data_IF_046057238502
#
_entry.id   IF_046057238502
#
_cell.length_a   1.000
_cell.length_b   1.000
_cell.length_c   1.000
_cell.angle_alpha   90.00
_cell.angle_beta   90.00
_cell.angle_gamma   90.00
#
_symmetry.space_group_name_H-M   'P 1'
#
loop_
_entity.id
_entity.type
_entity.pdbx_description
1 polymer ?
#
# COMPACT_ATOMS: atom_id res chain seq x y z
N UNK A 1 6.31 21.80 -28.19
CA UNK A 1 5.81 20.15 -27.34
C UNK A 1 4.59 20.42 -27.36
N UNK A 2 3.46 20.28 -27.41
CA UNK A 2 2.19 20.32 -27.29
C UNK A 2 1.50 19.84 -26.41
N UNK A 3 0.48 20.22 -25.58
CA UNK A 3 -0.38 19.77 -24.89
C UNK A 3 -1.00 18.12 -24.64
N UNK A 4 -1.11 17.76 -25.72
CA UNK A 4 -1.34 16.34 -26.15
C UNK A 4 -0.01 15.55 -25.69
N UNK A 5 1.06 16.15 -26.05
CA UNK A 5 2.24 14.70 -25.73
C UNK A 5 2.35 14.68 -24.09
N UNK A 6 2.68 15.66 -23.11
CA UNK A 6 3.01 15.62 -22.18
C UNK A 6 1.61 14.74 -21.67
N UNK A 7 0.57 15.01 -21.97
CA UNK A 7 -1.06 14.19 -21.25
C UNK A 7 -0.63 12.73 -21.60
N UNK A 8 -0.53 12.31 -22.55
CA UNK A 8 0.06 10.77 -23.33
C UNK A 8 1.24 10.33 -22.46
N UNK A 9 2.43 11.11 -22.34
CA UNK A 9 3.44 10.66 -21.47
C UNK A 9 2.81 10.30 -19.79
N UNK A 10 2.12 11.17 -19.57
CA UNK A 10 1.73 11.52 -18.37
C UNK A 10 0.57 10.27 -17.28
N UNK A 11 -0.28 9.76 -18.45
CA UNK A 11 -0.73 8.68 -18.97
C UNK A 11 -0.47 7.82 -18.60
N UNK A 12 0.54 7.38 -19.75
CA UNK A 12 1.70 5.91 -19.84
C UNK A 12 2.15 6.10 -18.87
N UNK A 13 2.81 6.92 -17.63
CA UNK A 13 3.43 6.99 -16.59
C UNK A 13 2.84 6.21 -16.06
N UNK A 14 1.46 6.81 -14.94
CA UNK A 14 0.53 6.60 -14.23
C UNK A 14 0.17 5.42 -14.90
N UNK A 15 -0.05 4.63 -15.58
CA UNK A 15 -0.79 3.10 -16.02
C UNK A 15 0.45 2.36 -15.46
N UNK A 16 1.98 2.67 -15.97
CA UNK A 16 3.06 1.78 -15.67
C UNK A 16 3.27 1.81 -13.97
N UNK A 17 2.76 2.93 -13.51
CA UNK A 17 2.69 2.89 -11.84
C UNK A 17 1.85 1.75 -11.75
N UNK A 18 0.54 2.33 -12.10
CA UNK A 18 -0.58 1.17 -11.14
C UNK A 18 -0.10 -0.18 -11.75
N UNK A 19 0.41 -0.94 -12.74
CA UNK A 19 0.99 -2.08 -13.02
C UNK A 19 1.46 -2.36 -12.08
N UNK A 20 2.76 -1.75 -11.58
CA UNK A 20 3.84 -2.25 -10.20
C UNK A 20 3.10 -2.08 -9.08
N UNK A 21 2.26 -0.79 -8.85
CA UNK A 21 1.23 -1.22 -7.34
C UNK A 21 0.93 -2.63 -7.22
N UNK A 22 -0.27 -3.08 -8.54
CA UNK A 22 -1.03 -4.14 -8.89
C UNK A 22 0.01 -5.53 -8.79
N UNK A 23 0.77 -5.69 -9.29
CA UNK A 23 2.27 -7.15 -9.20
C UNK A 23 2.73 -6.73 -7.62
N UNK A 24 3.01 -5.41 -7.07
CA UNK A 24 3.20 -5.42 -5.83
C UNK A 24 2.54 -6.24 -4.42
N UNK A 25 1.08 -5.60 -5.11
CA UNK A 25 0.00 -6.82 -4.13
C UNK A 25 -0.15 -7.60 -4.11
N UNK A 26 -0.38 -8.25 -5.73
CA UNK A 26 0.05 -9.90 -6.00
C UNK A 26 0.48 -10.24 -5.15
N UNK A 27 2.01 -10.08 -5.38
CA UNK A 27 3.84 -10.72 -4.51
C UNK A 27 3.16 -10.74 -3.40
N UNK A 28 2.83 -9.82 -2.67
CA UNK A 28 2.51 -9.43 -1.08
C UNK A 28 1.58 -10.59 -0.83
N UNK A 29 0.74 -10.58 -1.66
CA UNK A 29 -0.51 -11.42 -1.48
C UNK A 29 0.04 -12.72 -1.22
N UNK A 30 0.94 -13.33 -2.45
CA UNK A 30 1.09 -14.69 -2.41
C UNK A 30 2.56 -15.33 -1.51
N UNK A 31 2.75 -13.86 -1.26
CA UNK A 31 4.11 -14.55 -0.19
C UNK A 31 3.67 -14.28 1.07
N UNK A 32 2.32 -13.60 0.82
CA UNK A 32 1.44 -14.29 2.58
C UNK A 32 1.18 -15.34 2.89
N UNK A 33 1.19 -15.78 1.70
CA UNK A 33 0.67 -17.47 1.81
C UNK A 33 1.48 -18.14 1.68
N UNK A 34 2.54 -17.92 1.28
CA UNK A 34 3.96 -18.90 0.81
C UNK A 34 4.67 -18.79 2.70
N UNK A 35 4.63 -18.23 3.73
CA UNK A 35 4.22 -18.20 4.74
C UNK A 35 6.39 -17.62 5.01
N UNK A 36 6.79 -16.40 3.78
CA UNK A 36 7.96 -16.24 3.74
C UNK A 36 8.37 -14.88 5.24
N UNK A 37 9.20 -15.04 5.91
CA UNK A 37 9.79 -14.39 7.31
C UNK A 37 10.03 -12.60 6.52
N UNK A 38 10.28 -12.71 5.45
CA UNK A 38 10.63 -11.67 4.85
C UNK A 38 8.87 -10.78 5.31
N UNK A 39 7.85 -10.91 4.74
CA UNK A 39 6.53 -10.55 4.59
C UNK A 39 6.44 -9.38 5.45
N UNK A 40 6.27 -10.04 6.77
CA UNK A 40 5.61 -8.89 7.66
C UNK A 40 6.71 -7.54 7.80
N UNK A 41 8.27 -7.57 7.37
CA UNK A 41 9.14 -6.16 7.50
C UNK A 41 8.50 -5.62 5.63
N UNK A 42 8.32 -6.10 4.79
CA UNK A 42 7.42 -5.62 3.27
C UNK A 42 5.98 -4.85 3.14
N UNK A 43 5.43 -5.87 4.26
CA UNK A 43 4.26 -5.68 4.68
C UNK A 43 3.94 -4.48 5.56
N UNK A 44 4.65 -3.58 5.91
CA UNK A 44 4.78 -2.94 7.45
C UNK A 44 5.09 -1.62 6.30
N UNK A 45 6.11 -1.67 5.59
CA UNK A 45 6.78 -0.72 4.46
C UNK A 45 5.61 -0.32 3.63
N UNK A 46 5.02 -1.28 3.00
CA UNK A 46 3.87 -0.81 2.26
C UNK A 46 2.57 -0.50 3.04
N UNK A 47 2.08 -0.59 4.34
CA UNK A 47 1.06 0.39 4.32
C UNK A 47 1.79 1.24 5.06
N UNK A 48 3.17 1.70 5.29
CA UNK A 48 2.97 3.23 5.95
C UNK A 48 3.47 3.82 4.05
N UNK A 49 3.64 3.44 3.13
CA UNK A 49 3.65 4.09 1.99
C UNK A 49 2.11 4.58 1.35
N UNK A 50 1.07 3.16 1.81
CA UNK A 50 -0.07 2.97 1.57
C UNK A 50 -0.87 4.82 2.15
N UNK A 51 0.16 4.54 3.53
CA UNK A 51 -0.89 5.85 4.77
C UNK A 51 -0.47 7.10 3.86
N UNK A 52 0.80 7.55 3.61
CA UNK A 52 1.62 8.24 3.06
C UNK A 52 1.05 8.88 1.60
N UNK A 53 0.74 7.77 1.06
CA UNK A 53 -0.01 8.23 -0.60
C UNK A 53 -1.28 8.82 -0.14
N UNK A 54 -1.88 8.55 0.83
CA UNK A 54 -3.77 9.09 1.53
C UNK A 54 -3.37 10.36 2.25
N UNK A 55 -2.15 10.53 2.65
CA UNK A 55 -2.27 11.41 3.56
C UNK A 55 -1.95 12.99 2.18
N UNK A 56 -0.98 12.37 1.05
CA UNK A 56 -1.18 12.98 0.17
C UNK A 56 -2.19 13.54 -0.95
N UNK A 57 -3.22 12.16 -0.75
CA UNK A 57 -4.17 11.96 -1.58
C UNK A 57 -5.17 13.12 -0.99
N UNK A 58 -4.99 13.24 0.31
CA UNK A 58 -5.80 14.00 1.14
C UNK A 58 -5.53 15.67 1.35
N UNK A 59 -4.28 16.22 1.40
CA UNK A 59 -3.95 17.27 1.53
C UNK A 59 -4.10 18.05 0.25
N UNK A 60 -3.88 17.23 -1.34
CA UNK A 60 -3.72 17.57 -2.40
C UNK A 60 -5.10 17.99 -3.54
N UNK A 61 -5.97 17.14 -3.03
CA UNK A 61 -7.17 16.60 -3.78
C UNK A 61 -8.21 17.70 -3.83
N UNK A 62 -8.44 17.83 -4.68
CA UNK A 62 -9.77 18.88 -4.98
C UNK A 62 -11.21 18.00 -4.74
N UNK A 63 -10.94 17.28 -3.75
CA UNK A 63 -12.65 16.28 -3.25
C UNK A 63 -13.32 17.05 -1.80
N UNK A 64 -14.37 16.89 -1.35
CA UNK A 64 -15.23 17.44 -0.22
C UNK A 64 -14.17 16.30 1.04
N UNK A 65 -14.48 17.44 2.27
CA UNK A 65 -13.24 16.41 3.42
C UNK A 65 -13.86 15.40 3.53
N UNK A 66 -15.08 15.18 3.66
CA UNK A 66 -16.42 13.96 4.30
C UNK A 66 -15.82 12.77 3.35
N UNK A 67 -15.77 13.12 1.95
CA UNK A 67 -15.30 11.46 0.86
C UNK A 67 -13.21 11.59 1.31
N UNK A 68 -12.79 12.59 1.32
CA UNK A 68 -11.13 12.33 1.44
C UNK A 68 -10.81 11.53 2.72
N UNK A 69 -11.63 12.21 3.96
CA UNK A 69 -11.40 11.46 4.97
C UNK A 69 -12.07 9.94 5.20
N UNK A 70 -13.29 9.86 4.40
CA UNK A 70 -13.53 8.09 4.51
C UNK A 70 -12.59 7.22 3.66
N UNK A 71 -11.66 7.93 2.81
CA UNK A 71 -10.60 7.47 1.86
C UNK A 71 -9.60 7.23 2.76
N UNK A 72 -9.19 8.10 3.94
CA UNK A 72 -7.94 7.90 4.56
C UNK A 72 -8.05 7.11 5.69
N UNK A 73 -9.54 7.19 6.10
CA UNK A 73 -10.19 5.83 7.17
C UNK A 73 -9.39 4.31 6.95
N UNK A 74 -9.42 3.88 5.85
CA UNK A 74 -8.96 2.32 5.31
C UNK A 74 -7.67 2.54 6.09
N UNK A 75 -6.70 3.03 5.10
CA UNK A 75 -5.37 2.77 5.11
C UNK A 75 -4.55 2.90 6.51
N UNK A 76 -5.40 3.95 7.64
CA UNK A 76 -5.39 4.05 8.82
C UNK A 76 -5.88 3.18 9.40
N UNK A 77 -7.24 2.23 9.62
CA UNK A 77 -7.22 1.42 10.21
C UNK A 77 -6.60 -0.14 9.84
N UNK A 78 -6.32 -0.15 8.23
CA UNK A 78 -5.24 -1.12 8.30
C UNK A 78 -4.40 -1.41 8.68
N UNK A 79 -3.85 -0.16 8.94
CA UNK A 79 -2.48 0.24 9.28
C UNK A 79 -2.19 -0.13 10.96
N UNK A 80 -3.18 0.53 11.75
CA UNK A 80 -3.36 0.25 12.98
C UNK A 80 -3.85 -1.08 13.23
N UNK A 81 -4.76 -1.83 12.51
CA UNK A 81 -4.46 -3.30 13.20
C UNK A 81 -3.57 -4.28 12.73
N UNK A 82 -3.10 -4.04 11.85
CA UNK A 82 -2.27 -5.07 10.93
C UNK A 82 -0.57 -5.00 11.26
N UNK A 83 -0.47 -3.54 11.65
CA UNK A 83 1.16 -3.13 12.30
C UNK A 83 1.47 -3.66 13.67
N UNK A 84 0.30 -3.79 14.61
CA UNK A 84 0.60 -4.57 16.11
C UNK A 84 0.29 -5.97 15.79
N UNK A 85 -0.28 -6.22 14.84
CA UNK A 85 -0.50 -8.04 14.85
C UNK A 85 0.50 -8.68 14.48
N UNK A 86 1.62 -7.73 13.52
CA UNK A 86 2.39 -8.33 12.64
C UNK A 86 3.95 -8.05 13.62
N UNK A 87 4.01 -7.26 14.77
CA UNK A 87 4.60 -6.82 15.66
C UNK A 87 4.32 -7.67 17.30
N UNK A 88 3.44 -8.10 17.35
CA UNK A 88 3.21 -8.74 18.39
C UNK A 88 2.66 -10.32 18.63
N UNK A 89 2.09 -10.53 17.15
CA UNK A 89 1.57 -11.98 17.04
C UNK A 89 3.03 -12.85 17.73
N UNK A 90 3.01 -13.88 18.52
CA UNK A 90 3.53 -14.77 18.77
C UNK A 90 3.32 -16.14 18.10
N UNK A 91 2.19 -16.30 17.01
CA UNK A 91 1.80 -17.10 15.91
C UNK A 91 2.37 -16.64 14.64
N UNK A 92 2.72 -15.80 14.60
CA UNK A 92 3.15 -15.31 13.46
C UNK A 92 4.55 -15.25 13.49
N UNK A 93 5.41 -15.36 14.32
CA UNK A 93 6.63 -15.65 15.08
C UNK A 93 6.68 -17.17 15.27
N UNK A 94 5.96 -18.02 15.12
CA UNK A 94 5.81 -19.23 15.23
C UNK A 94 5.57 -20.07 14.16
N UNK A 95 5.52 -19.73 13.18
CA UNK A 95 4.35 -20.26 11.92
C UNK A 95 5.28 -19.83 10.82
N UNK A 96 6.39 -18.45 10.92
CA UNK A 96 6.48 -18.08 9.48
C UNK A 96 8.46 -18.06 9.84
N UNK A 97 8.95 -18.51 10.67
CA UNK A 97 10.23 -19.24 10.44
C UNK A 97 9.75 -21.22 10.67
N UNK A 98 10.57 -21.59 9.71
CA UNK A 98 10.75 -22.40 9.90
C UNK A 98 12.23 -22.60 10.72
N UNK A 99 12.43 -23.54 11.00
CA UNK A 99 14.05 -23.40 11.86
C UNK A 99 15.15 -24.42 10.87
#
# INVERSE_FOLDING_TARGET
MSQSVLNITLWFVSFVFAIAMWYYTLWLTIAFFKRRQSVPKHYIIWLLISVLLAIKAFAFSPVSDALAVRQLLFPLLAAALLVPYFKRSARVKKTFVNP
#
